data_IF_118945924199
#
_entry.id   IF_118945924199
#
_cell.length_a   1.000
_cell.length_b   1.000
_cell.length_c   1.000
_cell.angle_alpha   90.00
_cell.angle_beta   90.00
_cell.angle_gamma   90.00
#
_symmetry.space_group_name_H-M   'P 1'
#
loop_
_entity.id
_entity.type
_entity.pdbx_description
1 polymer ?
#
# COMPACT_ATOMS: atom_id res chain seq x y z
N UNK A 1 1.75 25.02 41.71
CA UNK A 1 1.24 23.45 41.38
C UNK A 1 0.95 23.30 39.57
N UNK A 2 1.48 22.66 38.96
CA UNK A 2 1.22 22.67 37.33
C UNK A 2 2.05 21.45 37.11
N UNK A 3 1.52 20.50 36.84
CA UNK A 3 1.73 19.06 35.87
C UNK A 3 0.78 18.61 35.49
N UNK A 4 -0.48 18.99 35.11
CA UNK A 4 -1.67 18.00 34.38
C UNK A 4 -1.64 17.68 32.61
N UNK A 5 -0.86 18.65 31.99
CA UNK A 5 -1.04 18.71 30.89
C UNK A 5 -0.17 17.79 30.38
N UNK A 6 1.04 17.24 30.51
CA UNK A 6 1.88 16.11 30.11
C UNK A 6 1.50 14.98 30.62
N UNK A 7 0.58 14.27 31.52
CA UNK A 7 0.07 13.11 31.84
C UNK A 7 -0.82 13.23 30.77
N UNK A 8 -2.03 14.30 30.51
CA UNK A 8 -2.77 13.94 29.31
C UNK A 8 -2.56 13.63 27.80
N UNK A 9 -1.80 14.55 27.82
CA UNK A 9 -1.56 14.48 26.36
C UNK A 9 -0.09 12.83 25.95
N UNK A 10 0.09 12.76 27.28
CA UNK A 10 0.97 11.08 27.40
C UNK A 10 -0.23 9.72 27.15
N UNK A 11 -1.25 10.38 27.72
CA UNK A 11 -2.53 8.95 27.79
C UNK A 11 -3.44 9.04 26.02
N UNK A 12 -3.46 10.44 26.02
CA UNK A 12 -3.86 10.19 24.47
C UNK A 12 -3.24 10.15 23.61
N UNK A 13 -1.89 10.39 23.54
CA UNK A 13 -1.10 9.37 21.96
C UNK A 13 -1.01 7.91 22.00
N UNK A 14 -1.02 7.54 23.80
CA UNK A 14 -1.06 6.60 23.79
C UNK A 14 -2.47 5.46 23.44
N UNK A 15 -3.46 6.23 23.96
CA UNK A 15 -5.02 6.28 23.59
C UNK A 15 -4.78 5.54 22.00
N UNK A 16 -4.34 6.51 21.04
CA UNK A 16 -4.43 6.74 19.74
C UNK A 16 -3.82 5.80 18.83
N UNK A 17 -2.46 5.43 19.42
CA UNK A 17 -1.73 4.44 18.98
C UNK A 17 -2.20 3.03 19.16
N UNK A 18 -2.96 2.81 20.22
CA UNK A 18 -3.73 1.62 20.32
C UNK A 18 -4.99 1.49 19.06
N UNK A 19 -5.69 2.66 18.75
CA UNK A 19 -6.70 2.53 17.95
C UNK A 19 -6.33 2.38 16.36
N UNK A 20 -4.78 3.39 16.10
CA UNK A 20 -3.69 2.75 14.74
C UNK A 20 -3.90 1.44 14.77
N UNK A 21 -3.21 0.88 16.13
CA UNK A 21 -2.75 -0.50 15.88
C UNK A 21 -3.75 -1.31 15.24
N UNK A 22 -5.58 -0.78 16.26
CA UNK A 22 -6.32 -1.53 15.64
C UNK A 22 -6.56 -1.62 14.10
N UNK A 23 -6.49 -0.30 13.98
CA UNK A 23 -7.04 -0.01 12.64
C UNK A 23 -6.07 -0.82 11.61
N UNK A 24 -4.92 -0.98 11.86
CA UNK A 24 -3.70 -1.75 10.87
C UNK A 24 -4.02 -2.75 11.20
N UNK A 25 -4.61 -3.52 11.63
CA UNK A 25 -4.95 -5.24 12.06
C UNK A 25 -6.40 -5.49 11.36
N UNK A 26 -7.30 -4.60 11.45
CA UNK A 26 -8.08 -5.01 10.56
C UNK A 26 -8.47 -4.58 9.26
N UNK A 27 -7.53 -4.28 9.00
CA UNK A 27 -6.97 -3.79 7.21
C UNK A 27 -6.45 -4.23 7.01
N UNK A 28 -5.76 -5.50 7.57
CA UNK A 28 -4.82 -6.92 7.52
C UNK A 28 -3.20 -6.06 6.83
N UNK A 29 -2.85 -4.61 7.46
CA UNK A 29 -1.58 -3.85 7.01
C UNK A 29 -0.19 -5.05 6.80
N UNK A 30 -0.63 -5.85 7.47
CA UNK A 30 0.94 -6.95 7.94
C UNK A 30 0.77 -8.15 6.47
N UNK A 31 -0.41 -8.32 5.99
CA UNK A 31 -0.41 -9.09 5.12
C UNK A 31 -0.08 -8.36 3.54
N UNK A 32 -0.60 -6.91 3.58
CA UNK A 32 -0.44 -6.29 2.47
C UNK A 32 1.60 -5.79 2.35
N UNK A 33 2.56 -5.92 3.38
CA UNK A 33 3.22 -6.28 3.31
C UNK A 33 4.08 -7.04 3.45
N UNK A 34 3.69 -8.55 3.49
CA UNK A 34 4.18 -9.62 3.04
C UNK A 34 3.88 -9.58 1.57
N UNK A 35 2.90 -9.47 1.06
CA UNK A 35 2.56 -9.24 -0.84
C UNK A 35 3.47 -8.92 -1.11
N UNK A 36 4.08 -7.19 -0.94
CA UNK A 36 4.77 -6.80 -1.32
C UNK A 36 6.24 -7.13 -1.36
N UNK A 37 6.99 -7.50 -0.36
CA UNK A 37 7.89 -8.10 0.23
C UNK A 37 8.15 -9.45 -0.93
N UNK A 38 6.91 -10.59 -0.97
CA UNK A 38 6.89 -11.38 -2.01
C UNK A 38 7.06 -11.02 -3.36
N UNK A 39 6.62 -9.90 -4.22
CA UNK A 39 6.74 -9.48 -5.46
C UNK A 39 7.85 -8.73 -5.72
N UNK A 40 8.81 -8.15 -4.41
CA UNK A 40 10.35 -7.97 -4.43
C UNK A 40 10.94 -8.95 -4.42
N UNK A 41 11.36 -10.42 -3.76
CA UNK A 41 11.65 -11.00 -3.87
C UNK A 41 12.58 -11.74 -5.13
N UNK A 42 11.89 -11.98 -6.40
CA UNK A 42 12.29 -12.22 -7.52
C UNK A 42 13.05 -11.62 -8.13
N UNK A 43 13.10 -10.05 -8.09
CA UNK A 43 14.13 -9.19 -8.70
C UNK A 43 15.25 -9.38 -7.77
N UNK A 44 15.49 -9.74 -6.26
CA UNK A 44 16.60 -9.67 -5.57
C UNK A 44 17.45 -10.72 -6.02
N UNK A 45 16.81 -11.99 -5.85
CA UNK A 45 17.20 -13.33 -6.78
C UNK A 45 17.90 -12.96 -7.75
N UNK A 46 17.41 -12.85 -9.16
CA UNK A 46 17.48 -12.44 -10.07
C UNK A 46 18.89 -11.56 -10.28
N UNK A 47 19.22 -10.75 -9.41
CA UNK A 47 19.94 -9.46 -9.33
C UNK A 47 21.23 -10.13 -8.55
N UNK A 48 21.14 -11.22 -7.71
CA UNK A 48 22.41 -11.56 -6.71
C UNK A 48 21.48 -13.36 -7.24
N UNK A 49 22.34 -13.83 -8.50
CA UNK A 49 22.17 -14.92 -8.44
C UNK A 49 23.36 -16.13 -7.88
N UNK A 50 24.51 -15.64 -6.82
CA UNK A 50 25.20 -16.21 -6.04
C UNK A 50 24.59 -16.59 -4.97
N UNK A 51 23.63 -15.79 -4.59
CA UNK A 51 23.42 -15.74 -2.97
C UNK A 51 22.45 -17.18 -2.73
N UNK A 52 22.33 -18.28 -1.83
CA UNK A 52 21.66 -19.19 -2.10
C UNK A 52 20.21 -18.85 -1.38
N UNK A 53 18.90 -19.79 -1.73
CA UNK A 53 17.98 -19.32 -1.12
C UNK A 53 17.61 -19.54 -0.05
N UNK A 54 18.28 -20.07 0.75
CA UNK A 54 17.99 -20.19 1.85
C UNK A 54 17.96 -18.67 2.85
N UNK A 55 19.26 -18.26 2.22
CA UNK A 55 19.17 -17.10 2.88
C UNK A 55 18.22 -15.98 2.61
N UNK A 56 17.63 -15.47 1.50
CA UNK A 56 16.37 -14.90 1.31
C UNK A 56 15.22 -15.71 1.95
N UNK A 57 14.89 -16.92 2.10
CA UNK A 57 14.15 -17.63 2.58
C UNK A 57 14.00 -17.03 4.20
N UNK A 58 15.55 -17.34 4.72
CA UNK A 58 15.60 -16.72 6.33
C UNK A 58 15.27 -15.16 6.83
N UNK A 59 15.29 -14.60 5.69
CA UNK A 59 15.42 -12.83 5.55
C UNK A 59 14.04 -12.60 5.73
N UNK A 60 13.37 -13.06 4.79
CA UNK A 60 11.85 -13.53 4.35
C UNK A 60 10.67 -13.51 5.95
N UNK A 61 11.67 -14.80 6.22
CA UNK A 61 11.15 -15.24 8.23
C UNK A 61 10.90 -14.36 9.00
N UNK A 62 12.47 -13.46 8.81
CA UNK A 62 12.56 -12.20 9.95
C UNK A 62 11.94 -11.09 9.82
N UNK A 63 11.75 -10.69 8.42
CA UNK A 63 10.76 -9.96 7.94
C UNK A 63 9.45 -10.01 7.95
N UNK A 64 8.73 -11.20 7.78
CA UNK A 64 7.77 -11.19 8.50
C UNK A 64 7.24 -11.88 9.78
N UNK A 65 8.55 -11.46 10.83
CA UNK A 65 8.31 -11.32 12.63
C UNK A 65 8.47 -9.66 12.74
N UNK A 66 8.92 -8.98 11.48
CA UNK A 66 8.69 -7.38 12.03
C UNK A 66 7.42 -6.49 11.27
N UNK A 67 6.82 -6.18 12.65
CA UNK A 67 5.70 -5.34 12.54
C UNK A 67 5.77 -4.38 11.48
N UNK A 68 5.47 -3.96 10.10
CA UNK A 68 5.18 -3.03 9.33
C UNK A 68 4.57 -2.20 10.10
N UNK A 69 3.37 -2.30 11.09
CA UNK A 69 2.58 -1.84 11.66
C UNK A 69 3.32 -0.47 12.52
N UNK A 70 5.03 -1.42 13.07
CA UNK A 70 5.36 -0.14 14.08
C UNK A 70 6.12 0.44 13.16
N UNK A 71 5.84 0.65 11.96
CA UNK A 71 6.61 2.05 11.28
C UNK A 71 5.28 3.01 10.92
N UNK A 72 4.06 2.67 10.56
CA UNK A 72 2.80 3.10 10.44
C UNK A 72 2.14 3.61 11.59
N UNK A 73 2.54 3.31 13.11
CA UNK A 73 1.64 3.62 14.50
C UNK A 73 2.03 5.22 14.04
N UNK A 74 3.35 5.56 14.38
CA UNK A 74 3.44 6.80 14.73
C UNK A 74 2.92 7.80 13.35
N UNK A 75 2.98 7.37 11.94
CA UNK A 75 2.46 7.83 10.93
C UNK A 75 0.86 7.93 11.08
N UNK A 76 -0.09 7.37 11.25
CA UNK A 76 -1.07 7.79 11.53
C UNK A 76 -1.64 8.72 12.60
N UNK A 77 -0.74 8.01 14.01
CA UNK A 77 -0.82 9.18 15.45
C UNK A 77 -0.66 10.38 14.88
N UNK A 78 0.28 10.71 14.46
CA UNK A 78 0.57 12.12 13.84
C UNK A 78 -0.76 12.95 13.08
N UNK A 79 -0.62 12.03 12.34
CA UNK A 79 -1.84 12.80 10.84
C UNK A 79 -3.39 12.68 11.15
N UNK A 80 -3.90 11.91 12.00
CA UNK A 80 -5.42 11.40 11.87
C UNK A 80 -5.68 11.73 13.68
N UNK A 81 -6.80 12.60 13.79
CA UNK A 81 -7.43 12.31 14.79
C UNK A 81 -7.88 11.35 15.40
N UNK A 82 -8.31 11.17 16.83
CA UNK A 82 -8.83 10.00 17.48
C UNK A 82 -10.54 9.54 16.88
N UNK A 83 -10.66 10.82 16.56
CA UNK A 83 -12.33 10.77 16.16
C UNK A 83 -12.53 10.10 14.61
N UNK A 84 -11.66 10.57 13.90
CA UNK A 84 -11.40 9.98 12.00
C UNK A 84 -10.92 8.56 12.34
N UNK A 85 -10.15 8.20 14.01
CA UNK A 85 -9.69 7.04 13.18
C UNK A 85 -10.53 5.68 13.97
N UNK A 86 -11.31 6.52 14.63
CA UNK A 86 -12.72 5.88 15.73
C UNK A 86 -13.73 5.15 14.49
N UNK A 87 -13.81 6.49 13.67
CA UNK A 87 -14.76 6.36 12.52
C UNK A 87 -14.48 5.38 11.13
N UNK A 88 -13.11 5.28 11.12
CA UNK A 88 -12.77 4.53 9.94
C UNK A 88 -12.69 2.88 10.42
N UNK A 89 -12.12 2.74 12.04
CA UNK A 89 -12.53 1.26 12.46
C UNK A 89 -13.67 0.87 12.46
N UNK A 90 -14.67 2.00 12.79
CA UNK A 90 -16.31 1.29 12.91
C UNK A 90 -17.15 1.23 11.45
N UNK A 91 -16.41 1.59 10.22
CA UNK A 91 -16.87 1.89 9.01
C UNK A 91 -16.19 0.10 8.55
N UNK A 92 -14.61 -0.79 8.51
CA UNK A 92 -14.51 -1.35 8.39
C UNK A 92 -14.74 -2.68 8.98
N UNK A 93 -15.32 -2.09 10.87
CA UNK A 93 -15.71 -3.49 11.05
C UNK A 93 -17.63 -4.17 10.53
N UNK A 94 -18.23 -2.69 9.53
CA UNK A 94 -19.05 -3.41 9.55
C UNK A 94 -19.54 -3.92 7.90
N UNK A 95 -20.37 -4.70 8.08
CA UNK A 95 -20.11 -5.52 6.74
C UNK A 95 -20.20 -5.16 5.35
N UNK A 96 -20.43 -3.65 5.01
CA UNK A 96 -19.91 -3.10 4.21
C UNK A 96 -18.65 -2.90 4.08
N UNK A 97 -17.97 -2.23 4.99
CA UNK A 97 -16.71 -1.77 4.96
C UNK A 97 -15.55 -3.16 4.69
N UNK A 98 -15.98 -4.03 5.30
CA UNK A 98 -15.91 -5.56 5.36
C UNK A 98 -15.05 -5.83 4.15
N UNK A 99 -16.52 -5.86 3.62
CA UNK A 99 -16.85 -6.20 1.87
C UNK A 99 -15.71 -5.18 1.27
N UNK A 100 -15.94 -4.28 1.24
CA UNK A 100 -15.20 -3.68 0.52
C UNK A 100 -13.74 -3.89 0.87
N UNK A 101 -13.09 -4.47 1.73
CA UNK A 101 -11.65 -4.69 1.88
C UNK A 101 -11.36 -5.56 1.37
N UNK A 102 -12.68 -6.72 1.17
CA UNK A 102 -12.11 -8.32 0.56
C UNK A 102 -11.99 -7.71 -0.98
N UNK A 103 -12.82 -6.71 -1.67
CA UNK A 103 -13.45 -6.83 -3.03
C UNK A 103 -12.20 -5.96 -3.48
N UNK A 104 -11.35 -5.01 -2.40
CA UNK A 104 -10.75 -3.62 -3.48
C UNK A 104 -9.75 -4.36 -4.20
N UNK A 105 -8.95 -5.62 -3.67
CA UNK A 105 -7.73 -6.17 -4.34
C UNK A 105 -8.22 -6.39 -5.90
N UNK A 106 -9.23 -7.43 -5.94
CA UNK A 106 -10.11 -7.65 -7.46
C UNK A 106 -10.81 -6.53 -8.00
N UNK A 107 -10.52 -5.63 -7.55
CA UNK A 107 -11.68 -4.23 -8.11
C UNK A 107 -10.51 -3.37 -8.59
N UNK A 108 -8.87 -3.30 -8.36
CA UNK A 108 -7.74 -2.74 -8.63
C UNK A 108 -7.29 -3.82 -9.80
N UNK A 109 -7.17 -4.64 -9.65
CA UNK A 109 -7.14 -5.76 -10.46
C UNK A 109 -7.43 -5.74 -11.91
N UNK A 110 -9.00 -5.85 -11.76
CA UNK A 110 -9.66 -5.51 -13.04
C UNK A 110 -9.40 -3.79 -13.56
N UNK A 111 -9.64 -2.93 -12.58
CA UNK A 111 -9.05 -1.35 -13.08
C UNK A 111 -8.24 -1.43 -14.11
N UNK A 112 -7.17 -2.04 -13.40
CA UNK A 112 -5.99 -2.36 -13.90
C UNK A 112 -5.98 -2.97 -15.55
N UNK A 113 -6.39 -3.89 -15.80
CA UNK A 113 -7.15 -4.77 -17.06
C UNK A 113 -7.50 -3.61 -18.07
N UNK A 114 -8.56 -2.86 -17.33
CA UNK A 114 -9.76 -1.73 -18.12
C UNK A 114 -8.20 -0.64 -18.98
N UNK A 115 -7.97 -0.19 -17.45
CA UNK A 115 -6.86 1.05 -17.62
C UNK A 115 -6.03 0.47 -18.90
N UNK A 116 -5.38 -0.37 -19.56
CA UNK A 116 -4.43 -0.99 -20.06
C UNK A 116 -5.28 -1.06 -21.39
N UNK A 117 -6.27 -1.41 -21.97
CA UNK A 117 -6.99 -1.55 -22.61
C UNK A 117 -7.97 -0.38 -23.44
N UNK A 118 -7.94 0.49 -22.39
CA UNK A 118 -8.30 2.19 -22.97
C UNK A 118 -6.54 2.97 -23.38
N UNK A 119 -5.96 2.58 -22.45
CA UNK A 119 -4.65 2.97 -22.80
C UNK A 119 -3.95 2.58 -24.36
N UNK A 120 -4.05 0.90 -24.96
CA UNK A 120 -3.92 0.94 -25.91
C UNK A 120 -4.59 1.21 -27.18
N UNK A 121 -5.76 1.43 -26.57
CA UNK A 121 -6.96 2.26 -27.83
C UNK A 121 -6.34 3.74 -28.22
N UNK A 122 -5.91 4.51 -27.23
CA UNK A 122 -5.75 5.53 -26.94
C UNK A 122 -4.17 5.81 -27.66
N UNK A 123 -3.91 5.47 -27.64
CA UNK A 123 -2.17 5.13 -28.39
C UNK A 123 -2.25 4.88 -29.73
N UNK A 124 -2.95 3.71 -30.02
CA UNK A 124 -3.90 3.48 -31.57
C UNK A 124 -4.00 4.78 -32.04
N UNK A 125 -4.84 5.10 -31.32
CA UNK A 125 -5.75 6.46 -32.46
C UNK A 125 -4.55 7.88 -32.41
N UNK A 126 -4.06 7.93 -31.19
CA UNK A 126 -2.60 9.04 -31.19
C UNK A 126 -2.15 8.77 -32.81
N UNK A 127 -1.42 7.34 -32.72
CA UNK A 127 -0.45 6.70 -34.12
C UNK A 127 -1.25 7.55 -35.21
N UNK A 128 -2.59 6.90 -35.48
CA UNK A 128 -3.19 7.04 -36.88
C UNK A 128 -3.42 8.46 -36.80
N UNK A 129 -3.70 9.59 -36.29
CA UNK A 129 -3.66 11.60 -36.33
C UNK A 129 -2.27 11.36 -36.51
N UNK A 130 -1.09 11.28 -35.53
CA UNK A 130 0.22 11.55 -36.35
C UNK A 130 0.39 11.07 -37.63
N UNK A 131 0.18 9.93 -37.99
CA UNK A 131 0.23 9.78 -39.63
C UNK A 131 -0.52 10.46 -40.58
N UNK A 132 -2.00 10.37 -40.44
CA UNK A 132 -2.40 11.33 -40.73
C UNK A 132 -2.43 12.55 -41.58
N UNK A 133 -1.04 13.47 -40.23
CA UNK A 133 -1.01 14.50 -40.03
C UNK A 133 0.57 14.90 -40.74
N UNK A 134 1.15 13.89 -41.26
CA UNK A 134 2.34 13.70 -41.78
C UNK A 134 3.50 13.46 -40.90
N UNK A 135 3.78 13.54 -39.07
CA UNK A 135 4.34 13.18 -38.23
C UNK A 135 4.44 11.31 -38.55
N UNK A 136 5.77 11.59 -39.19
CA UNK A 136 6.23 9.99 -39.17
C UNK A 136 7.52 9.75 -38.54
N UNK A 137 7.52 8.63 -37.84
CA UNK A 137 8.95 8.24 -37.04
C UNK A 137 10.48 8.63 -37.25
N UNK A 138 10.34 8.96 -38.51
CA UNK A 138 11.75 9.42 -39.00
C UNK A 138 11.93 10.90 -38.47
N UNK A 139 11.23 11.57 -38.24
CA UNK A 139 11.83 13.01 -37.25
C UNK A 139 11.62 12.90 -35.58
N UNK A 140 12.04 11.35 -35.09
CA UNK A 140 12.26 11.13 -33.86
C UNK A 140 12.63 10.05 -33.34
N UNK A 141 14.10 10.83 -33.75
CA UNK A 141 15.37 9.74 -33.67
C UNK A 141 15.82 10.07 -32.14
N UNK A 142 15.23 9.20 -31.05
CA UNK A 142 16.29 8.98 -29.53
C UNK A 142 17.46 8.73 -29.55
#
# INVERSE_FOLDING_TARGET
MTQPAVAQAFDATTSKELLVREYLDITNSDALAAQMMESMLPVFREAYPHVPDEFFEALMAEVSSGNLSDFLIPVFAKNLTEQEMKAAIAYYRSPEGASMLRKTPLLMQEAQQAGALWGQQLGERILKELEAQGYTSAGLEI
#
